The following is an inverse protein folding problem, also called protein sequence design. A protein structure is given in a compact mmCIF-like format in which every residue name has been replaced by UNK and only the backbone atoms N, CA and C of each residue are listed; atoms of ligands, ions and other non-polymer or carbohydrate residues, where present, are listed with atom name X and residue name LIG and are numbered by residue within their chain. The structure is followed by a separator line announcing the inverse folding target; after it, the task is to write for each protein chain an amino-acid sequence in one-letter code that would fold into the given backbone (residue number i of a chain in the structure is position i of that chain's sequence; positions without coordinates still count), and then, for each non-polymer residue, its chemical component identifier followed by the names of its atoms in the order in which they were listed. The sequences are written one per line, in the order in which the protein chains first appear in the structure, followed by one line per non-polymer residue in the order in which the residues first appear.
data_IF_071969236217
#
_entry.id   IF_071969236217
#
_cell.length_a   1.000
_cell.length_b   1.000
_cell.length_c   1.000
_cell.angle_alpha   90.00
_cell.angle_beta   90.00
_cell.angle_gamma   90.00
#
_symmetry.space_group_name_H-M   'P 1'
#
loop_
_entity.id
_entity.type
_entity.pdbx_description
1 polymer ?
#
# COMPACT_ATOMS: atom_id res chain seq x y z
N UNK A 1 -17.85 4.03 40.25
CA UNK A 1 -17.97 4.36 38.57
C UNK A 1 -17.73 4.83 37.79
N UNK A 2 -16.39 4.41 37.17
CA UNK A 2 -16.04 5.80 36.30
C UNK A 2 -15.94 4.87 34.84
N UNK A 3 -16.44 5.33 34.06
CA UNK A 3 -16.67 4.63 32.65
C UNK A 3 -15.45 5.31 31.70
N UNK A 4 -14.92 4.65 31.26
CA UNK A 4 -13.57 4.44 30.41
C UNK A 4 -14.13 4.73 29.00
N UNK A 5 -14.34 5.54 28.20
CA UNK A 5 -14.15 5.90 27.17
C UNK A 5 -13.43 5.20 26.41
N UNK A 6 -13.46 4.68 25.37
CA UNK A 6 -12.47 4.21 24.07
C UNK A 6 -12.44 5.26 23.09
N UNK A 7 -11.78 5.98 23.00
CA UNK A 7 -11.38 7.01 21.09
C UNK A 7 -10.92 5.75 20.63
N UNK A 8 -11.51 5.62 19.83
CA UNK A 8 -10.76 5.05 18.45
C UNK A 8 -10.21 6.38 17.34
N UNK A 9 -9.34 6.49 17.81
CA UNK A 9 -8.22 7.22 16.45
C UNK A 9 -8.13 6.71 15.50
N UNK A 10 -8.85 7.07 14.27
CA UNK A 10 -8.46 6.12 12.89
C UNK A 10 -7.43 6.70 12.22
N UNK A 11 -6.16 5.89 12.29
CA UNK A 11 -5.10 5.80 11.81
C UNK A 11 -5.42 5.95 10.61
N UNK A 12 -5.16 6.98 9.43
CA UNK A 12 -5.13 6.81 8.05
C UNK A 12 -3.62 6.36 7.84
N UNK A 13 -3.01 5.77 7.77
CA UNK A 13 -1.47 4.73 7.34
C UNK A 13 -1.83 4.78 5.91
N UNK A 14 -1.66 5.99 5.20
CA UNK A 14 -0.73 6.39 3.98
C UNK A 14 0.47 5.87 3.73
N UNK A 15 0.44 4.35 3.21
CA UNK A 15 1.68 3.71 2.59
C UNK A 15 2.02 4.85 1.10
N UNK A 16 2.64 5.42 1.26
CA UNK A 16 3.66 6.64 0.53
C UNK A 16 4.28 5.11 0.09
N UNK A 17 3.48 5.53 -1.43
CA UNK A 17 4.30 4.97 -2.92
C UNK A 17 5.49 5.99 -2.67
N UNK A 18 7.00 5.71 -2.67
CA UNK A 18 8.04 6.47 -3.08
C UNK A 18 8.21 6.61 -3.97
N UNK A 19 7.79 7.54 -4.61
CA UNK A 19 7.90 8.17 -6.12
C UNK A 19 8.66 8.94 -5.51
N UNK A 20 9.98 9.24 -5.14
CA UNK A 20 10.97 10.19 -5.04
C UNK A 20 10.30 11.99 -6.12
N UNK A 21 9.54 12.61 -5.69
CA UNK A 21 9.23 14.20 -6.04
C UNK A 21 9.74 14.56 -5.00
N UNK A 22 11.06 15.07 -4.94
CA UNK A 22 11.38 16.04 -4.34
C UNK A 22 11.45 17.42 -4.54
N UNK A 23 10.72 18.35 -4.16
CA UNK A 23 11.08 19.83 -4.19
C UNK A 23 11.50 20.23 -3.12
N UNK A 24 12.10 20.35 -2.71
CA UNK A 24 12.82 20.63 -1.13
C UNK A 24 14.04 20.10 -0.65
N UNK A 25 14.90 21.14 -1.17
CA UNK A 25 16.41 20.53 -0.83
C UNK A 25 16.72 21.02 0.89
N UNK A 26 16.97 19.63 1.26
CA UNK A 26 17.64 18.95 2.37
C UNK A 26 18.99 19.34 1.90
N UNK A 27 19.68 19.06 3.09
CA UNK A 27 21.24 19.42 3.11
C UNK A 27 21.94 18.25 2.04
N UNK A 28 21.95 17.86 1.05
CA UNK A 28 22.82 16.97 0.15
C UNK A 28 24.45 16.67 1.12
N UNK A 29 24.01 15.91 2.23
CA UNK A 29 25.15 15.19 2.58
C UNK A 29 25.13 13.59 3.26
N UNK A 30 25.94 12.81 2.18
CA UNK A 30 25.89 11.25 2.36
C UNK A 30 25.46 10.38 1.44
N UNK A 31 24.61 10.74 0.31
CA UNK A 31 24.53 10.06 -0.37
C UNK A 31 25.28 9.82 -1.59
N UNK A 32 26.65 9.51 -1.44
CA UNK A 32 27.42 9.23 -2.41
C UNK A 32 27.55 7.67 -2.64
N UNK A 33 27.09 7.53 -3.71
CA UNK A 33 27.27 5.85 -4.39
C UNK A 33 26.88 4.79 -5.22
N UNK A 34 26.24 4.72 -6.19
CA UNK A 34 24.79 3.49 -6.41
C UNK A 34 25.70 2.26 -6.51
N UNK A 35 26.99 1.83 -6.53
CA UNK A 35 27.18 0.39 -6.31
C UNK A 35 26.44 -0.69 -5.50
N UNK A 36 25.70 -0.48 -4.53
CA UNK A 36 25.07 -1.25 -3.99
C UNK A 36 23.49 -0.92 -4.05
N UNK A 37 22.45 -1.78 -4.20
CA UNK A 37 21.25 -1.81 -4.34
C UNK A 37 20.26 -2.85 -3.49
N UNK A 38 19.52 -2.58 -2.75
CA UNK A 38 18.37 -3.50 -1.68
C UNK A 38 17.36 -3.89 -3.23
N UNK A 39 17.08 -5.39 -3.26
CA UNK A 39 16.65 -5.48 -4.41
C UNK A 39 15.50 -6.68 -3.79
N UNK A 40 14.99 -7.38 -3.04
CA UNK A 40 14.48 -7.67 -2.17
C UNK A 40 12.88 -7.29 -1.98
N UNK A 41 11.72 -8.05 -2.82
CA UNK A 41 10.43 -8.03 -2.86
C UNK A 41 9.82 -7.20 -1.97
N UNK A 42 9.02 -6.40 -1.51
CA UNK A 42 8.52 -5.93 -0.59
C UNK A 42 7.61 -6.17 0.15
N UNK A 43 7.26 -8.28 -0.71
CA UNK A 43 6.38 -8.63 0.59
C UNK A 43 7.00 -9.78 1.26
N UNK A 44 8.62 -9.75 0.63
CA UNK A 44 10.05 -10.78 1.56
C UNK A 44 10.21 -10.22 2.62
N UNK A 45 10.10 -8.67 3.10
CA UNK A 45 10.17 -7.89 4.03
C UNK A 45 9.70 -7.90 5.21
N UNK A 46 8.28 -8.10 4.79
CA UNK A 46 7.36 -8.57 6.13
C UNK A 46 7.55 -9.63 6.17
N UNK A 47 7.41 -9.96 7.68
CA UNK A 47 8.05 -11.92 8.36
C UNK A 47 7.35 -12.32 9.14
N UNK A 48 6.78 -13.33 9.33
CA UNK A 48 6.60 -14.19 10.35
C UNK A 48 7.64 -14.80 11.67
N UNK A 49 8.05 -14.31 12.78
CA UNK A 49 9.01 -14.62 13.51
C UNK A 49 9.58 -15.32 13.33
N UNK A 50 8.78 -16.91 12.61
CA UNK A 50 10.05 -18.48 12.51
C UNK A 50 10.38 -18.17 10.91
N UNK A 51 10.15 -17.11 10.38
CA UNK A 51 10.51 -17.44 8.70
C UNK A 51 12.60 -16.78 9.07
N UNK A 52 12.62 -17.90 8.13
CA UNK A 52 13.99 -16.86 7.73
C UNK A 52 14.47 -15.28 6.55
N UNK A 53 14.98 -14.94 7.52
CA UNK A 53 15.04 -13.37 7.26
C UNK A 53 16.28 -13.50 5.95
N UNK A 54 15.59 -13.47 4.73
CA UNK A 54 16.32 -12.71 3.11
C UNK A 54 16.34 -12.01 2.61
N UNK A 55 17.58 -11.25 2.65
CA UNK A 55 17.58 -9.99 1.61
C UNK A 55 18.56 -10.62 0.75
N UNK A 56 18.03 -9.60 -0.40
CA UNK A 56 18.86 -9.65 -1.91
C UNK A 56 19.82 -8.49 -1.96
N UNK A 57 20.73 -8.23 -2.42
CA UNK A 57 21.56 -6.41 -2.65
C UNK A 57 21.87 -7.05 -3.95
N UNK A 58 22.20 -6.24 -4.79
CA UNK A 58 22.78 -6.19 -6.36
C UNK A 58 23.81 -5.44 -6.37
N UNK A 59 24.76 -5.56 -6.61
CA UNK A 59 26.03 -4.64 -6.65
C UNK A 59 26.13 -4.35 -8.24
N UNK A 60 25.49 -2.96 -8.17
CA UNK A 60 25.68 -2.26 -9.13
C UNK A 60 27.46 -1.93 -10.09
N UNK A 61 27.10 -1.84 -11.26
CA UNK A 61 28.59 -2.24 -12.24
C UNK A 61 29.44 -3.12 -11.55
N UNK A 62 29.41 -4.45 -10.70
CA UNK A 62 30.34 -4.97 -10.35
C UNK A 62 31.43 -5.40 -11.81
N UNK A 63 31.09 -5.16 -12.79
CA UNK A 63 32.03 -5.13 -13.61
C UNK A 63 33.51 -3.99 -13.40
N UNK A 64 32.82 -2.74 -13.26
CA UNK A 64 33.65 -1.39 -13.04
C UNK A 64 34.52 -1.71 -11.85
N UNK A 65 34.35 -2.25 -10.66
CA UNK A 65 35.28 -2.57 -9.46
C UNK A 65 36.48 -3.67 -9.96
N UNK A 66 37.65 -2.69 -9.63
CA UNK A 66 39.15 -3.54 -9.83
C UNK A 66 39.91 -3.97 -8.62
N UNK A 67 40.27 -5.08 -8.47
CA UNK A 67 40.64 -5.58 -6.80
C UNK A 67 42.18 -5.20 -7.78
N UNK A 68 42.89 -4.87 -8.41
CA UNK A 68 44.20 -4.49 -8.82
C UNK A 68 44.68 -3.08 -8.64
N UNK A 69 43.48 -1.96 -9.10
CA UNK A 69 43.37 -0.94 -8.78
C UNK A 69 43.06 -0.32 -7.66
N UNK A 70 42.84 -1.32 -6.70
CA UNK A 70 42.77 -0.66 -5.21
C UNK A 70 43.61 -1.53 -4.67
N UNK A 71 44.01 -2.50 -4.68
CA UNK A 71 44.76 -3.23 -3.97
C UNK A 71 44.03 -4.28 -2.88
N UNK A 72 42.89 -4.62 -3.24
CA UNK A 72 42.00 -5.55 -3.00
C UNK A 72 42.03 -6.26 -2.73
N UNK A 73 42.80 -7.30 -1.39
CA UNK A 73 42.56 -8.77 -0.85
C UNK A 73 41.27 -9.53 -1.39
N UNK A 74 40.04 -8.87 -0.38
CA UNK A 74 38.92 -9.26 -0.22
C UNK A 74 37.84 -8.03 -0.27
N UNK A 75 36.93 -8.28 -0.62
CA UNK A 75 35.04 -7.78 -0.45
C UNK A 75 34.34 -8.38 0.38
N UNK A 76 33.60 -7.54 1.44
CA UNK A 76 32.29 -8.05 1.98
C UNK A 76 31.40 -7.27 2.43
N UNK A 77 30.09 -7.44 2.06
CA UNK A 77 28.85 -6.68 3.17
C UNK A 77 29.13 -7.12 4.30
N UNK A 78 29.13 -5.29 5.07
CA UNK A 78 28.94 -5.42 6.70
C UNK A 78 27.43 -5.16 6.46
N UNK A 79 26.62 -5.85 7.52
CA UNK A 79 25.56 -5.69 7.92
C UNK A 79 25.37 -5.10 8.88
N UNK A 80 24.48 -4.22 9.98
CA UNK A 80 24.02 -3.87 10.86
C UNK A 80 22.70 -4.07 11.02
N UNK A 81 22.22 -4.38 12.28
CA UNK A 81 20.29 -4.62 12.13
C UNK A 81 20.41 -3.89 13.31
N UNK A 82 19.56 -2.86 13.12
CA UNK A 82 18.92 -1.98 14.18
C UNK A 82 17.49 -2.02 14.67
N UNK A 83 16.34 -2.16 15.33
CA UNK A 83 15.54 -2.26 16.15
C UNK A 83 14.86 -0.73 15.94
N UNK A 84 13.52 -0.66 16.13
CA UNK A 84 12.68 0.42 16.11
C UNK A 84 13.47 1.59 16.42
N UNK A 85 14.14 1.64 17.97
CA UNK A 85 14.62 2.28 18.88
C UNK A 85 16.01 2.88 18.09
N UNK A 86 16.65 2.40 16.86
CA UNK A 86 17.73 2.41 16.59
C UNK A 86 18.79 1.82 17.30
N UNK A 87 18.73 0.97 18.82
CA UNK A 87 19.72 -0.33 19.12
C UNK A 87 20.13 -1.14 18.58
N UNK A 88 21.75 -1.10 18.15
CA UNK A 88 22.22 -2.41 17.16
C UNK A 88 21.82 -3.50 17.87
N UNK A 89 20.93 -4.42 17.40
CA UNK A 89 20.82 -6.15 17.15
C UNK A 89 21.83 -6.80 17.09
N UNK A 90 22.47 -7.02 16.17
CA UNK A 90 22.86 -7.87 15.36
C UNK A 90 24.26 -6.94 14.26
N UNK A 91 25.04 -7.45 14.25
CA UNK A 91 25.88 -7.09 12.85
C UNK A 91 27.25 -8.14 12.67
N UNK A 92 27.45 -8.56 11.15
CA UNK A 92 27.90 -9.29 10.98
C UNK A 92 28.54 -8.96 9.75
N UNK A 93 29.31 -9.90 8.85
CA UNK A 93 29.82 -9.83 7.48
C UNK A 93 29.79 -11.09 6.80
N UNK A 94 29.46 -10.85 5.45
CA UNK A 94 29.10 -11.84 4.19
C UNK A 94 29.89 -11.78 3.23
N UNK A 95 30.87 -12.68 2.75
CA UNK A 95 31.88 -12.34 1.37
C UNK A 95 30.97 -12.08 0.36
N UNK A 96 31.27 -11.10 -0.23
CA UNK A 96 30.87 -10.68 -1.20
C UNK A 96 31.91 -10.89 -2.81
N UNK A 97 32.84 -12.00 -2.67
CA UNK A 97 33.54 -12.96 -3.62
C UNK A 97 33.32 -14.05 -3.73
N UNK A 98 33.94 -14.74 -4.55
CA UNK A 98 34.50 -15.96 -4.81
C UNK A 98 35.25 -16.35 -5.55
N UNK A 99 36.04 -17.23 -5.96
CA UNK A 99 37.23 -18.08 -6.69
C UNK A 99 36.75 -18.58 -8.11
N UNK A 100 37.44 -18.27 -9.14
CA UNK A 100 36.89 -18.96 -10.16
C UNK A 100 38.56 -18.53 -10.75
N UNK A 101 38.32 -20.03 -11.57
CA UNK A 101 40.32 -19.75 -12.14
C UNK A 101 41.36 -19.57 -11.15
N UNK A 102 41.58 -20.12 -10.11
CA UNK A 102 42.57 -19.16 -9.01
C UNK A 102 42.49 -17.47 -9.11
N UNK A 103 41.38 -16.48 -9.43
CA UNK A 103 41.46 -15.21 -9.11
C UNK A 103 39.95 -14.99 -8.75
N UNK A 104 40.33 -14.19 -7.57
CA UNK A 104 39.02 -13.85 -7.06
C UNK A 104 38.05 -12.76 -7.43
N UNK A 105 36.83 -13.34 -7.16
CA UNK A 105 35.87 -12.15 -8.06
C UNK A 105 34.65 -11.77 -7.51
N UNK A 106 34.04 -10.59 -8.07
CA UNK A 106 32.70 -10.29 -6.69
C UNK A 106 31.48 -11.08 -7.68
N UNK A 107 30.60 -11.21 -6.04
CA UNK A 107 29.18 -11.85 -6.59
C UNK A 107 28.59 -10.80 -6.93
N UNK A 108 28.12 -10.75 -8.38
CA UNK A 108 27.19 -9.64 -8.91
C UNK A 108 25.43 -9.57 -8.01
N UNK A 109 25.25 -10.81 -7.45
CA UNK A 109 24.65 -10.47 -6.55
C UNK A 109 24.58 -11.31 -5.26
N UNK A 110 24.47 -10.76 -3.67
CA UNK A 110 24.41 -11.06 -2.92
C UNK A 110 23.02 -11.81 -2.00
N UNK A 111 22.65 -12.66 -1.00
CA UNK A 111 21.82 -13.34 -0.57
C UNK A 111 22.39 -12.72 0.89
N UNK A 112 21.86 -11.82 1.79
CA UNK A 112 22.07 -12.37 3.38
C UNK A 112 20.63 -13.06 4.15
N UNK A 113 21.70 -13.95 4.96
CA UNK A 113 20.69 -14.44 5.66
C UNK A 113 20.75 -14.01 7.10
N UNK A 114 20.04 -13.76 7.36
CA UNK A 114 19.68 -13.31 9.14
C UNK A 114 19.38 -13.84 10.56
N UNK A 115 19.83 -14.27 11.07
CA UNK A 115 19.31 -15.25 12.36
C UNK A 115 19.37 -14.05 13.56
N UNK A 116 17.64 -13.24 13.72
CA UNK A 116 18.11 -13.12 14.93
C UNK A 116 17.94 -13.31 16.46
N UNK A 117 18.52 -12.89 17.41
CA UNK A 117 18.65 -13.06 18.88
C UNK A 117 17.74 -13.56 19.07
N UNK A 118 17.28 -14.66 19.76
CA UNK A 118 15.68 -15.38 19.56
C UNK A 118 14.49 -14.27 20.46
N UNK A 119 15.33 -13.66 21.59
CA UNK A 119 14.55 -12.55 22.45
C UNK A 119 14.01 -11.72 21.71
N UNK A 120 14.29 -11.11 20.41
CA UNK A 120 13.68 -10.58 19.11
C UNK A 120 13.22 -11.37 18.31
N UNK A 121 12.06 -11.96 18.37
CA UNK A 121 11.21 -12.35 17.86
C UNK A 121 10.12 -11.87 16.56
N UNK A 122 9.71 -10.81 16.75
CA UNK A 122 8.64 -9.50 16.65
C UNK A 122 9.66 -7.93 16.46
N UNK A 123 8.78 -6.96 15.35
CA UNK A 123 9.32 -6.13 15.78
C UNK A 123 9.52 -5.20 14.39
N UNK A 124 10.03 -4.21 14.11
CA UNK A 124 10.84 -3.55 12.92
C UNK A 124 11.87 -3.30 12.99
N UNK A 125 12.64 -3.41 11.71
CA UNK A 125 13.82 -3.30 12.00
C UNK A 125 14.43 -2.85 10.59
N UNK A 126 15.93 -2.05 10.66
CA UNK A 126 16.26 -1.95 9.75
C UNK A 126 17.68 -2.56 9.52
N UNK A 127 18.13 -3.28 8.67
CA UNK A 127 19.43 -3.88 8.42
C UNK A 127 20.01 -2.46 7.20
N UNK A 128 21.11 -1.83 7.76
CA UNK A 128 22.26 -0.87 6.91
C UNK A 128 23.19 -2.18 6.37
N UNK A 129 23.34 -1.91 5.03
CA UNK A 129 24.52 -2.96 4.47
C UNK A 129 25.51 -1.75 3.75
N UNK A 130 26.69 -2.41 4.21
CA UNK A 130 27.77 -1.86 3.37
C UNK A 130 28.81 -2.82 2.40
N UNK A 131 28.86 -2.17 1.21
CA UNK A 131 29.54 -3.22 0.32
C UNK A 131 31.33 -2.08 0.84
N UNK A 132 32.04 -3.44 1.07
CA UNK A 132 33.77 -2.80 1.61
C UNK A 132 34.25 -4.19 1.16
N UNK A 133 35.15 -2.96 0.52
CA UNK A 133 36.74 -3.72 0.66
C UNK A 133 37.81 -3.82 1.27
N UNK A 134 38.71 -4.77 1.62
CA UNK A 134 40.04 -4.30 2.48
C UNK A 134 41.13 -4.70 1.86
N UNK A 135 41.99 -4.24 1.62
CA UNK A 135 43.07 -3.94 0.74
C UNK A 135 44.34 -4.89 1.39
N UNK A 136 45.38 -5.00 0.48
CA UNK A 136 46.17 -5.91 1.34
C UNK A 136 47.50 -5.05 2.11
N UNK A 137 47.38 -3.93 2.19
CA UNK A 137 47.67 -3.24 3.44
C UNK A 137 46.91 -3.41 4.74
N UNK A 138 45.61 -3.62 4.61
CA UNK A 138 44.72 -3.79 5.45
C UNK A 138 43.98 -2.73 5.37
N UNK A 139 43.67 -1.34 4.69
CA UNK A 139 43.19 -0.29 4.64
C UNK A 139 41.63 -0.99 4.35
N UNK A 140 40.63 -0.26 4.17
CA UNK A 140 39.77 -0.38 4.17
C UNK A 140 38.96 0.64 3.25
N UNK A 141 37.92 0.41 1.94
CA UNK A 141 37.32 0.88 1.08
C UNK A 141 35.98 0.94 0.75
N UNK A 142 35.23 1.60 0.76
CA UNK A 142 33.64 1.83 0.62
C UNK A 142 32.92 2.00 -0.67
N UNK A 143 32.72 1.20 -1.25
CA UNK A 143 31.99 1.40 -2.59
C UNK A 143 30.14 1.71 -2.59
N UNK A 144 29.69 1.24 -1.59
CA UNK A 144 28.39 1.56 -1.14
C UNK A 144 27.53 1.52 -0.13
N UNK A 145 26.21 1.64 0.11
CA UNK A 145 25.58 1.65 1.21
C UNK A 145 24.14 1.91 0.62
N UNK A 146 23.08 0.23 1.35
CA UNK A 146 21.77 0.61 1.19
C UNK A 146 21.59 0.19 2.53
N UNK A 147 19.92 -0.19 2.28
CA UNK A 147 19.29 -0.57 3.30
C UNK A 147 18.45 -1.28 3.11
N UNK A 148 17.62 -2.25 4.25
CA UNK A 148 16.38 -2.63 3.81
C UNK A 148 15.64 -2.62 5.22
N UNK A 149 14.19 -2.06 5.43
CA UNK A 149 13.41 -2.26 6.24
C UNK A 149 12.65 -3.44 6.40
N UNK A 150 12.49 -4.11 7.44
CA UNK A 150 12.12 -5.52 7.77
C UNK A 150 10.77 -5.25 8.98
N UNK A 151 9.34 -5.70 8.73
CA UNK A 151 8.57 -6.04 9.47
C UNK A 151 8.41 -7.27 10.12
N UNK A 152 8.94 -7.85 11.58
CA UNK A 152 8.84 -8.85 11.25
C UNK A 152 7.35 -9.59 12.79
N UNK A 153 6.49 -9.56 11.67
CA UNK A 153 5.04 -9.75 12.67
C UNK A 153 5.00 -10.79 13.56
N UNK A 154 3.90 -11.46 14.69
CA UNK A 154 3.68 -12.25 15.53
C UNK A 154 3.03 -13.32 14.27
N UNK A 155 3.10 -14.35 14.64
CA UNK A 155 2.09 -15.66 14.08
C UNK A 155 0.85 -14.96 14.02
N UNK A 156 -0.33 -15.34 12.48
CA UNK A 156 -1.65 -14.88 12.86
C UNK A 156 -2.56 -15.34 13.89
N UNK A 157 -3.37 -15.08 14.63
CA UNK A 157 -4.24 -16.08 15.37
C UNK A 157 -5.45 -15.82 15.33
N UNK A 158 -5.91 -17.18 14.48
CA UNK A 158 -7.11 -17.37 14.09
C UNK A 158 -8.37 -17.09 15.15
N UNK A 159 -8.76 -15.96 15.15
CA UNK A 159 -9.67 -15.44 16.21
C UNK A 159 -11.09 -15.90 15.48
N UNK A 160 -12.01 -16.86 15.97
CA UNK A 160 -13.31 -17.36 15.76
C UNK A 160 -14.33 -16.53 15.41
N UNK A 161 -14.11 -15.58 14.29
CA UNK A 161 -15.03 -15.25 14.02
C UNK A 161 -15.81 -13.66 14.50
N UNK A 162 -15.06 -12.79 14.82
CA UNK A 162 -15.66 -11.47 15.27
C UNK A 162 -15.53 -10.23 14.02
N UNK A 163 -16.12 -10.29 12.69
CA UNK A 163 -16.23 -9.63 11.57
C UNK A 163 -14.69 -8.67 11.30
N UNK A 164 -14.09 -9.78 11.10
CA UNK A 164 -12.90 -9.25 10.15
C UNK A 164 -11.99 -8.04 10.66
N UNK A 165 -12.15 -7.87 12.20
CA UNK A 165 -11.95 -6.25 12.62
C UNK A 165 -10.87 -5.28 12.19
N UNK A 166 -10.17 -5.86 11.10
CA UNK A 166 -9.07 -5.01 10.90
C UNK A 166 -9.43 -4.64 9.23
N UNK A 167 -9.68 -3.65 8.74
CA UNK A 167 -9.27 -3.70 6.98
C UNK A 167 -8.52 -2.22 6.71
N UNK A 168 -8.21 -1.93 5.58
CA UNK A 168 -7.61 -1.35 4.91
C UNK A 168 -8.16 -0.63 3.65
N UNK A 169 -8.04 1.10 3.80
CA UNK A 169 -8.75 1.59 2.69
C UNK A 169 -7.89 0.90 1.84
N UNK A 170 -8.36 0.77 0.35
CA UNK A 170 -7.29 0.50 -0.84
C UNK A 170 -7.52 1.48 -1.71
N UNK A 171 -7.34 2.40 -2.26
CA UNK A 171 -7.02 3.04 -3.37
C UNK A 171 -6.37 2.23 -4.95
N UNK A 172 -6.06 1.28 -4.13
CA UNK A 172 -5.17 -0.15 -5.09
C UNK A 172 -6.36 -0.51 -5.95
N UNK A 173 -7.05 0.14 -6.19
CA UNK A 173 -8.17 -0.72 -7.19
C UNK A 173 -8.75 0.23 -8.12
N UNK A 174 -9.20 1.52 -8.43
CA UNK A 174 -9.71 2.40 -9.24
C UNK A 174 -9.30 3.83 -9.60
N UNK A 175 -7.95 4.00 -9.01
CA UNK A 175 -7.78 5.49 -9.41
C UNK A 175 -5.78 4.78 -9.58
N UNK A 176 -5.62 5.25 -10.97
CA UNK A 176 -4.36 5.43 -11.06
C UNK A 176 -3.48 6.60 -10.86
N UNK A 177 -2.22 6.48 -10.20
CA UNK A 177 -1.10 5.57 -10.46
C UNK A 177 -1.16 4.45 -9.53
N UNK A 178 -2.03 3.63 -8.90
CA UNK A 178 -2.15 3.40 -7.52
C UNK A 178 -1.57 1.55 -8.22
N UNK A 179 -0.57 0.98 -7.79
CA UNK A 179 -0.61 -0.45 -8.79
C UNK A 179 -1.42 -1.48 -7.79
N UNK A 180 -2.10 -2.30 -8.90
CA UNK A 180 -3.49 -3.22 -8.26
C UNK A 180 -2.80 -4.04 -7.62
N UNK A 181 -3.66 -4.82 -6.54
CA UNK A 181 -3.46 -5.53 -5.39
C UNK A 181 -3.64 -6.95 -6.56
N UNK A 182 -2.31 -7.74 -6.41
CA UNK A 182 -1.89 -8.72 -6.98
C UNK A 182 -1.76 -10.33 -5.85
N UNK A 183 -1.79 -11.28 -6.58
CA UNK A 183 -1.25 -12.42 -5.80
C UNK A 183 0.38 -12.20 -5.66
N UNK A 184 1.09 -11.35 -5.77
CA UNK A 184 2.53 -11.02 -5.31
C UNK A 184 2.30 -9.90 -4.34
N UNK A 185 1.68 -9.14 -4.19
CA UNK A 185 1.38 -8.50 -3.09
C UNK A 185 0.76 -8.71 -2.10
N UNK A 186 -0.44 -9.39 -2.60
CA UNK A 186 -1.62 -9.96 -1.54
C UNK A 186 -0.36 -10.27 -0.05
N UNK A 187 0.29 -11.67 0.07
CA UNK A 187 0.78 -12.00 1.16
C UNK A 187 0.96 -10.76 2.29
N UNK A 188 1.52 -9.75 2.06
CA UNK A 188 1.86 -8.59 2.84
C UNK A 188 0.33 -8.52 3.80
N UNK A 189 -0.54 -8.37 3.26
CA UNK A 189 -2.07 -7.68 3.43
C UNK A 189 -2.46 -9.32 4.84
N UNK A 190 -2.28 -10.80 4.20
CA UNK A 190 -2.69 -11.66 5.01
C UNK A 190 -1.54 -11.65 6.33
N UNK A 191 0.16 -11.51 6.48
CA UNK A 191 0.58 -10.78 7.37
C UNK A 191 0.07 -9.82 8.75
N UNK A 192 -0.44 -9.00 7.78
CA UNK A 192 -1.06 -7.82 8.56
C UNK A 192 -2.74 -7.96 9.12
N UNK A 193 -2.68 -9.26 9.28
CA UNK A 193 -4.05 -10.01 9.27
C UNK A 193 -5.24 -8.88 8.94
N UNK A 194 -4.88 -8.30 7.51
CA UNK A 194 -6.27 -7.97 6.58
C UNK A 194 -6.97 -9.20 6.23
N UNK A 195 -8.19 -8.65 6.74
CA UNK A 195 -9.47 -9.39 6.19
C UNK A 195 -10.47 -8.93 5.65
N UNK A 196 -10.89 -7.59 5.33
CA UNK A 196 -11.23 -6.39 4.30
C UNK A 196 -10.78 -5.23 4.16
N UNK A 197 -11.59 -5.20 2.67
CA UNK A 197 -10.79 -4.21 2.20
C UNK A 197 -12.34 -3.35 1.39
N UNK A 198 -11.88 -1.88 1.98
CA UNK A 198 -12.65 -0.92 1.26
C UNK A 198 -12.10 -0.32 0.12
N UNK A 199 -12.85 -0.40 -1.17
CA UNK A 199 -12.36 -0.07 -2.21
C UNK A 199 -13.39 0.94 -3.13
N UNK A 200 -12.26 2.03 -2.98
CA UNK A 200 -12.80 3.49 -3.76
C UNK A 200 -12.81 2.59 -5.55
N UNK A 201 -14.65 2.92 -5.98
CA UNK A 201 -15.17 2.50 -7.35
C UNK A 201 -15.09 4.43 -8.15
N UNK A 202 -14.38 4.47 -9.39
CA UNK A 202 -14.41 5.79 -9.89
C UNK A 202 -15.44 5.57 -10.97
N UNK A 203 -16.44 5.61 -11.38
CA UNK A 203 -17.26 5.53 -12.68
C UNK A 203 -16.85 6.04 -13.64
N UNK A 204 -15.92 7.68 -13.38
CA UNK A 204 -15.76 8.66 -14.22
C UNK A 204 -14.45 7.83 -15.19
N UNK A 205 -13.69 6.71 -14.13
CA UNK A 205 -12.30 5.74 -14.70
C UNK A 205 -13.06 4.62 -15.33
N UNK A 206 -14.23 4.40 -15.56
CA UNK A 206 -14.60 3.13 -16.12
C UNK A 206 -15.69 3.03 -17.11
N UNK A 207 -16.26 4.37 -17.67
CA UNK A 207 -17.08 5.01 -18.53
C UNK A 207 -16.78 5.82 -19.23
N UNK A 208 -16.14 6.06 -19.89
CA UNK A 208 -15.96 7.67 -20.97
C UNK A 208 -17.16 8.44 -21.59
N UNK A 209 -17.93 7.61 -21.96
CA UNK A 209 -18.94 8.21 -22.68
C UNK A 209 -20.40 7.32 -22.29
N UNK A 210 -21.89 8.06 -22.53
CA UNK A 210 -22.99 7.55 -21.50
C UNK A 210 -23.07 6.04 -22.40
N UNK A 211 -23.03 5.48 -23.71
CA UNK A 211 -22.81 4.19 -24.30
C UNK A 211 -21.58 3.51 -24.24
N UNK A 212 -20.84 3.88 -24.13
CA UNK A 212 -19.47 2.59 -23.97
C UNK A 212 -19.88 2.11 -22.47
N UNK A 213 -19.52 0.65 -22.20
CA UNK A 213 -19.51 -0.92 -21.52
C UNK A 213 -18.64 0.28 -20.19
N UNK A 214 -18.75 -0.53 -19.47
CA UNK A 214 -18.51 -0.50 -17.81
C UNK A 214 -16.84 -1.46 -18.19
N UNK A 215 -15.76 -0.67 -17.74
CA UNK A 215 -14.47 -1.62 -17.82
C UNK A 215 -14.06 -1.71 -16.11
N UNK A 216 -14.66 -3.60 -16.34
CA UNK A 216 -14.61 -4.05 -14.81
C UNK A 216 -12.78 -4.64 -14.62
N UNK A 217 -12.04 -4.99 -15.66
CA UNK A 217 -11.21 -5.75 -15.85
C UNK A 217 -10.19 -5.12 -14.69
N UNK A 218 -9.90 -4.08 -14.09
CA UNK A 218 -9.12 -3.49 -12.50
C UNK A 218 -10.01 -4.04 -11.03
N UNK A 219 -11.36 -4.00 -10.92
CA UNK A 219 -12.06 -4.12 -10.20
C UNK A 219 -12.26 -5.70 -9.87
N UNK A 220 -12.47 -6.16 -11.22
CA UNK A 220 -12.79 -7.94 -10.91
C UNK A 220 -11.04 -8.44 -10.95
N UNK A 221 -9.82 -7.97 -11.02
CA UNK A 221 -8.10 -8.37 -10.64
C UNK A 221 -8.37 -8.07 -9.43
N UNK A 222 -8.92 -7.60 -8.64
CA UNK A 222 -8.60 -7.37 -7.31
C UNK A 222 -9.98 -8.09 -6.61
N UNK A 223 -10.85 -7.96 -6.99
CA UNK A 223 -12.07 -9.13 -6.01
C UNK A 223 -11.90 -10.30 -6.44
N UNK A 224 -11.12 -11.34 -7.15
CA UNK A 224 -10.49 -12.38 -7.87
C UNK A 224 -9.18 -12.68 -7.01
N UNK A 225 -8.31 -11.51 -6.69
CA UNK A 225 -7.46 -11.58 -5.59
C UNK A 225 -7.94 -11.57 -4.39
N UNK A 226 -8.97 -10.53 -3.98
CA UNK A 226 -9.76 -10.98 -2.28
C UNK A 226 -10.13 -12.19 -2.02
N UNK A 227 -11.14 -12.80 -2.96
CA UNK A 227 -12.03 -14.04 -3.00
C UNK A 227 -10.91 -15.09 -2.47
N UNK A 228 -9.44 -15.15 -3.35
CA UNK A 228 -8.77 -16.43 -3.41
C UNK A 228 -8.23 -16.24 -1.98
N UNK A 229 -7.83 -15.33 -1.24
CA UNK A 229 -7.76 -14.85 -0.26
C UNK A 229 -8.26 -14.39 0.93
N UNK A 230 -9.65 -14.91 1.43
CA UNK A 230 -10.70 -14.69 2.43
C UNK A 230 -10.46 -13.60 2.79
N UNK A 231 -10.64 -12.25 1.94
CA UNK A 231 -10.85 -10.88 2.18
C UNK A 231 -12.01 -10.37 1.78
N UNK A 232 -12.90 -9.72 2.41
CA UNK A 232 -14.27 -8.85 2.09
C UNK A 232 -13.75 -7.74 0.74
N UNK A 233 -14.28 -7.66 0.81
CA UNK A 233 -14.53 -6.35 0.03
C UNK A 233 -16.11 -5.11 -0.23
N UNK A 234 -15.52 -4.32 0.67
CA UNK A 234 -16.45 -3.26 0.30
C UNK A 234 -16.34 -2.14 -0.71
N UNK A 235 -17.21 -2.09 -1.99
CA UNK A 235 -17.00 -1.12 -2.63
C UNK A 235 -17.78 0.52 -2.61
N UNK A 236 -16.72 1.55 -2.73
CA UNK A 236 -17.97 2.92 -3.03
C UNK A 236 -18.71 2.90 -4.41
N UNK A 237 -19.78 3.51 -4.85
CA UNK A 237 -20.47 3.77 -5.49
C UNK A 237 -20.20 5.18 -5.86
N UNK A 238 -18.63 5.51 -6.45
CA UNK A 238 -18.70 7.32 -6.63
C UNK A 238 -18.10 7.81 -7.89
N UNK A 239 -18.03 8.68 -8.23
CA UNK A 239 -16.95 9.30 -9.03
C UNK A 239 -17.46 9.50 -10.86
N UNK A 240 -18.82 10.51 -10.19
CA UNK A 240 -19.40 10.70 -11.48
C UNK A 240 -18.84 11.12 -12.44
N UNK A 241 -19.02 10.38 -13.33
CA UNK A 241 -18.60 11.12 -15.18
C UNK A 241 -19.12 12.87 -15.71
N UNK A 242 -19.06 13.06 -16.61
CA UNK A 242 -19.32 14.40 -16.85
C UNK A 242 -20.24 14.24 -17.54
N UNK A 243 -20.64 13.15 -18.16
CA UNK A 243 -21.95 13.25 -19.14
C UNK A 243 -23.21 13.21 -18.14
N UNK A 244 -22.66 12.11 -17.30
CA UNK A 244 -24.19 11.59 -16.28
C UNK A 244 -24.09 12.77 -14.82
N UNK A 245 -22.77 13.75 -14.49
CA UNK A 245 -22.89 14.71 -14.02
C UNK A 245 -24.29 15.83 -13.72
N UNK A 246 -24.67 16.15 -12.34
CA UNK A 246 -25.65 17.78 -12.95
C UNK A 246 -24.46 18.89 -12.86
N UNK A 247 -25.15 19.66 -13.41
CA UNK A 247 -24.65 21.30 -13.29
C UNK A 247 -23.91 21.41 -12.12
N UNK A 248 -22.55 21.74 -12.05
CA UNK A 248 -21.98 22.35 -10.70
C UNK A 248 -22.39 24.01 -10.41
N UNK A 249 -22.41 24.23 -9.79
CA UNK A 249 -22.92 25.76 -8.95
C UNK A 249 -21.82 26.32 -9.38
N UNK A 250 -21.27 27.15 -10.31
CA UNK A 250 -20.00 27.86 -10.43
C UNK A 250 -19.99 28.95 -9.16
N UNK A 251 -20.52 29.21 -8.40
CA UNK A 251 -20.26 30.23 -7.62
C UNK A 251 -19.79 29.09 -6.21
N UNK A 252 -19.87 28.24 -5.71
CA UNK A 252 -19.22 27.30 -4.69
C UNK A 252 -17.48 27.40 -5.37
N UNK A 253 -16.96 27.54 -4.31
CA UNK A 253 -15.22 27.50 -4.71
C UNK A 253 -14.54 26.05 -4.68
N UNK A 254 -13.47 26.22 -5.82
CA UNK A 254 -13.39 25.32 -6.49
C UNK A 254 -11.84 24.48 -5.28
N UNK A 255 -11.99 23.16 -5.38
CA UNK A 255 -12.25 22.44 -6.60
C UNK A 255 -13.96 21.38 -5.62
N UNK A 256 -15.21 21.73 -6.17
CA UNK A 256 -16.25 21.16 -6.22
C UNK A 256 -15.80 19.88 -7.02
N UNK A 257 -16.11 18.61 -7.06
CA UNK A 257 -16.05 17.97 -8.00
C UNK A 257 -17.73 17.57 -8.49
N UNK A 258 -17.64 17.01 -9.47
CA UNK A 258 -19.02 16.90 -10.16
C UNK A 258 -19.37 15.32 -9.73
N UNK A 259 -19.74 15.64 -7.84
CA UNK A 259 -20.30 14.10 -7.56
C UNK A 259 -21.78 13.68 -7.94
N UNK A 260 -22.63 14.98 -7.66
CA UNK A 260 -24.44 13.99 -7.98
C UNK A 260 -24.35 14.07 -9.19
N UNK A 261 -25.03 12.75 -9.52
CA UNK A 261 -24.94 11.78 -10.75
C UNK A 261 -26.69 12.27 -11.20
N UNK A 262 -26.69 12.74 -12.05
CA UNK A 262 -28.52 12.69 -12.98
C UNK A 262 -28.77 11.15 -12.95
N UNK A 263 -30.19 11.29 -12.49
CA UNK A 263 -30.85 9.73 -12.24
C UNK A 263 -30.95 8.67 -12.77
N UNK A 264 -31.53 9.16 -14.28
CA UNK A 264 -31.28 8.23 -15.50
C UNK A 264 -29.67 7.06 -15.25
N UNK A 265 -28.98 7.91 -15.36
CA UNK A 265 -27.31 7.61 -15.56
C UNK A 265 -27.22 6.90 -14.40
N UNK A 266 -27.57 7.40 -13.26
CA UNK A 266 -27.15 6.57 -11.93
C UNK A 266 -27.99 4.99 -12.02
N UNK A 267 -29.03 5.41 -12.29
CA UNK A 267 -29.67 3.90 -11.86
C UNK A 267 -29.18 2.90 -12.61
N UNK A 268 -28.97 3.27 -14.16
CA UNK A 268 -28.00 1.92 -14.80
C UNK A 268 -26.54 1.98 -14.67
N UNK A 269 -25.93 2.56 -14.44
CA UNK A 269 -24.94 2.42 -13.44
C UNK A 269 -24.37 1.70 -12.35
N UNK A 270 -25.53 1.87 -11.55
CA UNK A 270 -25.87 0.95 -9.90
C UNK A 270 -26.63 -0.22 -10.57
N UNK A 271 -27.45 -0.27 -11.49
CA UNK A 271 -28.02 -1.78 -11.76
C UNK A 271 -26.44 -2.93 -12.28
N UNK A 272 -26.17 -2.16 -13.11
CA UNK A 272 -24.96 -2.36 -13.85
C UNK A 272 -24.20 -3.29 -13.15
N UNK A 273 -23.54 -2.22 -11.95
CA UNK A 273 -22.12 -2.59 -11.12
C UNK A 273 -22.70 -4.00 -9.97
N UNK A 274 -23.98 -3.48 -9.30
CA UNK A 274 -24.75 -4.71 -8.05
C UNK A 274 -24.63 -5.50 -9.32
N UNK A 275 -25.46 -5.83 -10.03
CA UNK A 275 -25.51 -7.24 -11.03
C UNK A 275 -24.29 -8.11 -11.07
N UNK A 276 -23.35 -7.35 -11.37
CA UNK A 276 -21.87 -8.20 -11.76
C UNK A 276 -21.24 -8.46 -10.58
N UNK A 277 -21.32 -7.27 -9.65
CA UNK A 277 -20.61 -8.09 -8.48
C UNK A 277 -21.59 -8.61 -7.63
N UNK A 278 -22.99 -9.07 -7.90
CA UNK A 278 -23.90 -10.12 -6.67
C UNK A 278 -22.93 -11.05 -6.35
N UNK A 279 -23.07 -11.01 -5.02
CA UNK A 279 -22.46 -12.59 -4.53
C UNK A 279 -20.71 -12.88 -4.08
N UNK A 280 -20.19 -10.99 -5.07
CA UNK A 280 -18.61 -11.59 -5.26
C UNK A 280 -18.00 -10.34 -4.14
N UNK A 281 -18.99 -9.59 -3.75
CA UNK A 281 -18.44 -8.31 -2.42
C UNK A 281 -18.92 -8.80 -1.10
N UNK A 282 -19.08 -8.00 -0.53
CA UNK A 282 -20.01 -8.18 1.20
C UNK A 282 -20.94 -6.53 1.37
N UNK A 283 -20.13 -5.72 0.49
CA UNK A 283 -21.15 -4.25 1.04
C UNK A 283 -20.89 -2.99 0.27
N UNK A 284 -21.84 -2.30 0.55
CA UNK A 284 -21.75 -0.95 -1.33
C UNK A 284 -21.99 -0.45 0.08
N UNK A 285 -20.44 1.03 -0.43
CA UNK A 285 -21.03 2.35 0.12
C UNK A 285 -21.51 3.54 -0.90
N UNK A 286 -22.51 4.09 -0.40
CA UNK A 286 -23.54 5.23 -2.06
C UNK A 286 -22.42 6.23 -1.37
N UNK A 287 -21.62 6.88 -2.51
CA UNK A 287 -20.78 8.20 -2.69
C UNK A 287 -20.01 7.77 -1.15
N UNK A 288 -19.10 9.03 -1.19
CA UNK A 288 -18.34 9.01 0.17
C UNK A 288 -17.91 10.81 0.46
N UNK A 289 -17.94 10.43 1.97
CA UNK A 289 -18.08 11.98 2.70
C UNK A 289 -18.98 13.19 2.21
N UNK A 290 -20.26 12.78 1.74
CA UNK A 290 -21.70 13.52 1.59
C UNK A 290 -22.14 15.05 2.41
N UNK A 291 -21.07 14.60 3.69
CA UNK A 291 -21.50 15.60 4.48
C UNK A 291 -20.51 17.47 4.47
N UNK A 292 -19.66 16.70 3.32
CA UNK A 292 -18.51 18.01 2.54
C UNK A 292 -19.15 18.59 1.60
N UNK A 293 -18.74 19.65 1.32
CA UNK A 293 -19.27 20.85 0.22
C UNK A 293 -18.93 20.26 -1.19
N UNK A 294 -17.48 19.72 -1.17
CA UNK A 294 -16.86 18.80 -2.00
C UNK A 294 -17.41 17.84 -2.81
N UNK A 295 -18.26 17.28 -2.25
CA UNK A 295 -18.55 15.61 -2.58
C UNK A 295 -20.22 15.93 -2.38
N UNK A 296 -20.60 16.77 -2.00
CA UNK A 296 -22.43 16.87 -1.95
C UNK A 296 -22.83 18.36 -1.62
N UNK A 297 -23.28 19.26 -2.52
CA UNK A 297 -23.60 20.39 -2.51
C UNK A 297 -24.43 20.74 -1.02
N UNK A 298 -24.23 21.94 -0.30
CA UNK A 298 -25.03 22.19 0.71
C UNK A 298 -24.80 21.58 1.65
N UNK A 299 -24.16 19.91 1.69
CA UNK A 299 -24.25 18.78 2.73
C UNK A 299 -25.36 18.79 3.33
N UNK A 300 -26.33 18.71 2.51
CA UNK A 300 -27.72 18.66 3.19
C UNK A 300 -28.36 16.82 3.37
N UNK A 301 -28.61 16.54 4.50
CA UNK A 301 -28.91 15.74 4.88
C UNK A 301 -30.06 15.03 4.40
N UNK A 302 -30.68 15.55 4.18
CA UNK A 302 -32.49 15.06 3.40
C UNK A 302 -32.10 14.97 2.24
N UNK A 303 -31.46 15.68 1.49
CA UNK A 303 -31.48 15.37 -0.09
C UNK A 303 -30.55 13.79 -0.41
N UNK A 304 -29.78 13.99 0.55
CA UNK A 304 -28.71 12.65 1.03
C UNK A 304 -29.31 11.23 0.93
N UNK A 305 -29.88 11.78 1.91
CA UNK A 305 -31.02 10.48 2.28
C UNK A 305 -31.95 10.08 1.10
N UNK A 306 -32.61 10.96 0.96
CA UNK A 306 -33.74 10.34 -0.49
C UNK A 306 -32.78 10.03 -1.49
N UNK A 307 -31.05 10.11 -1.95
CA UNK A 307 -31.07 9.61 -2.76
C UNK A 307 -30.36 8.23 -2.74
N UNK A 308 -30.04 8.22 -1.33
CA UNK A 308 -29.71 6.62 -0.90
C UNK A 308 -30.67 6.05 -0.52
N UNK A 309 -31.96 6.15 -0.21
CA UNK A 309 -33.21 5.51 -0.45
C UNK A 309 -33.47 4.78 -1.37
N UNK A 310 -33.29 5.60 -2.37
CA UNK A 310 -33.62 5.51 -3.82
C UNK A 310 -32.45 4.19 -4.54
N UNK A 311 -31.23 4.57 -4.49
CA UNK A 311 -29.79 3.62 -4.69
C UNK A 311 -30.00 2.23 -3.93
N UNK A 312 -30.08 2.28 -2.30
CA UNK A 312 -30.59 0.86 -1.44
C UNK A 312 -31.77 0.09 -1.93
N UNK A 313 -32.99 0.69 -2.42
CA UNK A 313 -33.83 0.14 -2.99
C UNK A 313 -33.44 -0.62 -4.34
N UNK A 314 -33.17 -0.40 -5.38
CA UNK A 314 -32.51 -0.48 -6.61
C UNK A 314 -31.29 -1.71 -5.99
N UNK A 315 -30.38 -1.87 -5.27
CA UNK A 315 -29.44 -2.91 -4.60
C UNK A 315 -29.94 -3.58 -4.13
N UNK A 316 -31.19 -3.72 -3.21
CA UNK A 316 -32.00 -4.74 -2.54
C UNK A 316 -33.06 -5.32 -3.23
N UNK A 317 -33.08 -4.81 -4.53
CA UNK A 317 -33.81 -5.83 -5.85
C UNK A 317 -32.87 -6.68 -6.27
N UNK A 318 -31.67 -6.31 -6.39
CA UNK A 318 -30.73 -7.34 -7.24
C UNK A 318 -30.41 -7.97 -6.66
N UNK A 319 -29.27 -7.64 -4.94
CA UNK A 319 -28.75 -8.23 -4.18
C UNK A 319 -29.43 -8.31 -2.55
N UNK A 320 -30.26 -8.98 -2.20
CA UNK A 320 -30.76 -8.57 -0.87
C UNK A 320 -30.20 -9.04 0.12
N UNK A 321 -29.09 -10.05 -0.09
CA UNK A 321 -28.31 -10.47 0.75
C UNK A 321 -27.01 -9.33 1.13
N UNK A 322 -26.42 -8.23 0.38
CA UNK A 322 -25.08 -7.62 0.34
C UNK A 322 -25.50 -6.19 1.34
N UNK A 323 -24.70 -6.02 2.38
CA UNK A 323 -24.65 -5.17 3.05
C UNK A 323 -24.67 -3.86 2.22
N UNK A 324 -25.09 -2.62 2.86
CA UNK A 324 -25.18 -1.18 1.88
C UNK A 324 -25.49 0.24 2.92
N UNK A 325 -24.14 0.67 3.33
CA UNK A 325 -23.49 1.75 3.78
C UNK A 325 -23.73 3.15 3.34
N UNK A 326 -24.35 3.78 4.19
CA UNK A 326 -24.29 5.59 3.57
C UNK A 326 -22.53 5.57 3.54
N UNK A 327 -22.09 6.96 2.85
CA UNK A 327 -21.06 7.78 2.62
C UNK A 327 -20.81 8.15 3.99
N UNK A 328 -19.65 7.38 4.74
CA UNK A 328 -18.27 7.65 5.71
C UNK A 328 -18.35 9.58 5.77
N UNK A 329 -18.22 10.30 7.12
CA UNK A 329 -18.57 11.57 7.28
C UNK A 329 -16.83 11.96 7.19
N UNK A 330 -16.75 12.89 6.33
CA UNK A 330 -15.80 14.08 6.58
C UNK A 330 -15.46 14.94 8.09
N UNK A 331 -14.60 14.74 8.61
CA UNK A 331 -14.06 14.94 9.88
C UNK A 331 -13.28 16.52 9.49
N UNK A 332 -13.25 17.54 8.44
CA UNK A 332 -12.78 18.80 8.68
C UNK A 332 -13.45 19.33 8.87
N UNK A 333 -12.84 20.56 9.61
CA UNK A 333 -13.14 21.71 10.57
C UNK A 333 -13.26 23.51 10.07
N UNK A 334 -14.00 23.41 9.04
CA UNK A 334 -13.77 24.34 8.06
C UNK A 334 -13.62 25.67 8.70
N UNK A 335 -14.01 25.98 9.87
CA UNK A 335 -13.92 26.99 10.92
C UNK A 335 -12.38 27.23 11.32
N UNK A 336 -11.40 26.37 10.71
CA UNK A 336 -9.78 26.02 11.01
C UNK A 336 -9.10 26.87 10.18
N UNK A 337 -10.00 27.52 8.72
CA UNK A 337 -9.11 27.78 7.77
C UNK A 337 -9.86 29.28 7.25
N UNK A 338 -8.73 29.72 7.89
CA UNK A 338 -8.96 31.71 8.37
C UNK A 338 -9.26 32.09 6.02
#
# INVERSE_FOLDING_TARGET
MMSRSFLLSLLTIVISWGASSSNGQAPLSDYINPMLRHDTPHHDTVLYAQEQIKLYFRILGHGKISFKKYQLDSMHLRYRVHDFDNNLVLQGREPATWTYNKKLRFSPAIMLHIDLPAEQSTGWFRVSVTLAGQTMTGEQHVFGNTWADLAIVPQSVELDNPDRFFGLSAPLGAIQPTPPLTQYNQPVLDRMGVRSLRVFTHWDTMQDQPDAPLDYRRLDRLTKVCQDSDIQVMMTLMGTPDFAALPIDQTVPVPVRKPIPKWPYWESFVKAMATHYRGQITAWEILNETNGFRQWPNADPQTYADFYMQTYKLIREIDPKVRISIAGTTGVKYEWID
#
